data_IF_526582205763
#
_entry.id   IF_526582205763
#
_cell.length_a   1.000
_cell.length_b   1.000
_cell.length_c   1.000
_cell.angle_alpha   90.00
_cell.angle_beta   90.00
_cell.angle_gamma   90.00
#
_symmetry.space_group_name_H-M   'P 1'
#
loop_
_entity.id
_entity.type
_entity.pdbx_description
1 polymer ?
#
# COMPACT_ATOMS: atom_id res chain seq x y z
N UNK A 1 44.20 41.12 -23.20
CA UNK A 1 45.19 39.99 -23.19
C UNK A 1 45.34 39.33 -21.54
N UNK A 2 45.71 39.95 -20.82
CA UNK A 2 45.59 38.98 -19.23
C UNK A 2 44.25 38.50 -18.74
N UNK A 3 43.47 39.29 -18.95
CA UNK A 3 42.03 38.82 -18.51
C UNK A 3 41.48 37.24 -19.49
N UNK A 4 42.21 37.11 -20.99
CA UNK A 4 41.73 36.57 -22.08
C UNK A 4 42.85 34.80 -21.81
N UNK A 5 44.21 35.29 -21.23
CA UNK A 5 44.88 34.50 -20.35
C UNK A 5 44.41 33.89 -19.31
N UNK A 6 43.83 34.33 -18.18
CA UNK A 6 43.63 33.87 -16.88
C UNK A 6 42.25 32.83 -16.96
N UNK A 7 41.30 33.41 -18.07
CA UNK A 7 39.94 32.38 -18.56
C UNK A 7 40.74 31.56 -18.58
N UNK A 8 41.91 31.19 -19.47
CA UNK A 8 41.99 30.31 -20.51
C UNK A 8 42.83 29.19 -19.69
N UNK A 9 43.70 29.75 -18.32
CA UNK A 9 44.16 28.89 -16.86
C UNK A 9 43.37 28.22 -16.42
N UNK A 10 42.12 29.04 -16.15
CA UNK A 10 41.38 28.41 -14.81
C UNK A 10 40.36 27.49 -15.80
N UNK A 11 40.29 27.64 -17.43
CA UNK A 11 39.62 26.28 -17.96
C UNK A 11 40.10 25.06 -17.97
N UNK A 12 42.01 25.20 -18.02
CA UNK A 12 42.61 24.13 -18.59
C UNK A 12 43.02 22.99 -16.93
N UNK A 13 42.29 24.15 -16.25
CA UNK A 13 42.68 23.69 -14.28
C UNK A 13 41.38 22.86 -14.92
N UNK A 14 40.12 23.38 -14.75
CA UNK A 14 38.49 22.95 -15.00
C UNK A 14 38.74 21.53 -15.41
N UNK A 15 39.26 21.26 -17.03
CA UNK A 15 39.42 20.47 -17.79
C UNK A 15 40.39 19.28 -17.05
N UNK A 16 41.41 19.50 -16.92
CA UNK A 16 42.45 18.78 -16.18
C UNK A 16 41.77 18.11 -14.84
N UNK A 17 40.84 18.82 -14.08
CA UNK A 17 40.10 17.89 -12.80
C UNK A 17 38.89 17.58 -13.18
N UNK A 18 38.06 17.76 -14.43
CA UNK A 18 37.19 17.03 -15.25
C UNK A 18 37.52 15.63 -15.73
N UNK A 19 38.70 15.63 -16.51
CA UNK A 19 39.68 14.12 -17.03
C UNK A 19 39.90 13.46 -15.66
N UNK A 20 40.50 13.80 -14.78
CA UNK A 20 40.90 13.25 -13.52
C UNK A 20 39.86 12.13 -12.95
N UNK A 21 38.60 13.24 -12.90
CA UNK A 21 37.75 12.45 -11.98
C UNK A 21 36.49 11.80 -12.89
N UNK A 22 36.94 11.70 -14.11
CA UNK A 22 36.18 10.59 -14.75
C UNK A 22 37.07 9.85 -15.07
N UNK A 23 38.70 9.26 -15.05
CA UNK A 23 39.51 8.39 -14.91
C UNK A 23 39.49 7.52 -13.37
N UNK A 24 38.98 8.05 -12.78
CA UNK A 24 38.68 7.93 -11.36
C UNK A 24 37.20 6.79 -11.14
N UNK A 25 35.98 7.37 -11.81
CA UNK A 25 34.93 7.08 -11.81
C UNK A 25 34.76 5.99 -12.80
N UNK A 26 35.78 5.64 -13.65
CA UNK A 26 35.87 5.13 -14.51
C UNK A 26 36.42 3.46 -13.97
N UNK A 27 37.43 3.86 -13.17
CA UNK A 27 37.84 2.51 -12.27
C UNK A 27 36.75 1.88 -11.18
N UNK A 28 35.76 2.83 -10.77
CA UNK A 28 34.51 2.72 -9.93
C UNK A 28 34.89 3.19 -8.36
N UNK A 29 36.20 4.16 -8.57
CA UNK A 29 36.20 5.24 -7.07
C UNK A 29 35.84 6.16 -7.37
N UNK A 30 34.81 6.16 -5.86
CA UNK A 30 34.13 7.78 -5.35
C UNK A 30 35.26 8.75 -5.06
N UNK A 31 34.29 10.04 -5.90
CA UNK A 31 34.95 11.48 -6.04
C UNK A 31 35.19 11.45 -4.52
N UNK A 32 36.36 12.45 -4.06
CA UNK A 32 36.95 12.53 -2.80
C UNK A 32 35.75 13.85 -2.52
N UNK A 33 34.77 14.39 -1.43
CA UNK A 33 33.66 14.95 -1.30
C UNK A 33 33.22 14.57 0.40
N UNK A 34 32.20 15.11 0.64
CA UNK A 34 31.66 15.12 1.93
C UNK A 34 30.94 13.58 2.41
N UNK A 35 31.28 13.02 3.58
CA UNK A 35 30.98 11.90 4.22
C UNK A 35 29.61 11.27 3.78
N UNK A 36 29.44 10.76 3.04
CA UNK A 36 28.13 9.71 3.25
C UNK A 36 27.74 8.93 4.45
N UNK A 37 26.17 9.45 4.84
CA UNK A 37 25.68 8.19 6.03
C UNK A 37 26.02 7.08 5.49
N UNK A 38 26.97 5.98 6.55
CA UNK A 38 26.60 4.64 6.16
C UNK A 38 28.25 3.96 6.25
N UNK A 39 29.13 5.33 6.11
CA UNK A 39 30.53 4.64 5.25
C UNK A 39 31.35 6.08 5.69
N UNK A 40 32.64 5.60 6.32
CA UNK A 40 33.99 6.28 6.25
C UNK A 40 34.08 7.58 5.48
N UNK A 41 35.11 8.47 5.68
CA UNK A 41 35.85 9.59 5.18
C UNK A 41 36.17 9.12 3.69
N UNK A 42 36.85 8.06 3.72
CA UNK A 42 37.21 7.57 2.23
C UNK A 42 35.97 7.09 1.26
N UNK A 43 35.16 7.27 1.90
CA UNK A 43 33.53 7.17 0.89
C UNK A 43 33.65 5.55 0.53
N UNK A 44 34.45 4.28 1.20
CA UNK A 44 34.09 3.06 0.49
C UNK A 44 34.11 2.42 1.58
N UNK A 45 35.13 2.50 2.73
CA UNK A 45 34.53 1.54 3.75
C UNK A 45 33.21 1.82 4.83
N UNK A 46 32.39 0.66 4.93
CA UNK A 46 31.59 0.95 5.55
C UNK A 46 31.77 0.92 7.36
N UNK A 47 30.84 1.96 7.92
CA UNK A 47 30.77 2.62 9.57
C UNK A 47 29.33 1.72 10.19
N UNK A 48 29.93 0.68 10.31
CA UNK A 48 29.54 -0.64 10.83
C UNK A 48 28.25 0.40 11.66
N UNK A 49 28.07 1.23 12.84
CA UNK A 49 27.02 1.61 13.82
C UNK A 49 25.79 2.66 12.86
N UNK A 50 26.54 3.15 11.58
CA UNK A 50 25.53 3.88 10.64
C UNK A 50 24.66 2.86 9.66
N UNK A 51 25.30 1.73 9.34
CA UNK A 51 25.39 0.70 8.44
C UNK A 51 24.10 -0.37 8.96
N UNK A 52 24.27 -0.38 10.43
CA UNK A 52 23.14 -1.43 11.13
C UNK A 52 21.93 -0.08 11.22
N UNK A 53 21.90 1.00 11.24
CA UNK A 53 20.85 1.84 11.38
C UNK A 53 19.98 1.91 9.52
N UNK A 54 20.63 1.91 8.53
CA UNK A 54 20.33 1.71 7.05
C UNK A 54 20.21 0.14 7.21
N UNK A 55 20.49 -0.85 7.52
CA UNK A 55 19.92 -2.35 7.53
C UNK A 55 18.93 -2.44 7.98
N UNK A 56 18.66 -1.88 9.32
CA UNK A 56 17.35 -2.22 10.34
C UNK A 56 15.76 -1.09 9.11
N UNK A 57 16.52 0.13 9.11
CA UNK A 57 15.61 0.95 8.12
C UNK A 57 15.04 -0.02 6.79
N UNK A 58 15.69 -0.16 5.99
CA UNK A 58 15.28 -1.07 5.37
C UNK A 58 14.58 -2.06 5.33
N UNK A 59 15.03 -2.89 6.23
CA UNK A 59 13.80 -4.01 7.09
C UNK A 59 12.59 -3.55 7.22
N UNK A 60 12.31 -2.44 7.73
CA UNK A 60 11.35 -1.68 8.60
C UNK A 60 10.51 -1.48 7.02
N UNK A 61 11.19 -0.40 5.97
CA UNK A 61 10.14 -0.47 5.16
C UNK A 61 10.00 -1.22 4.26
N UNK A 62 10.68 -2.72 4.36
CA UNK A 62 10.49 -3.41 3.56
C UNK A 62 8.69 -4.32 4.22
N UNK A 63 8.86 -4.62 5.38
CA UNK A 63 7.92 -4.73 6.69
C UNK A 63 6.47 -3.59 6.54
N UNK A 64 6.44 -2.57 5.32
CA UNK A 64 5.66 -2.19 5.54
C UNK A 64 5.21 -0.82 6.52
N UNK A 65 6.40 -0.66 7.04
CA UNK A 65 6.50 0.53 8.13
C UNK A 65 6.62 1.95 7.32
N UNK A 66 5.98 3.12 7.77
CA UNK A 66 5.98 4.49 7.13
C UNK A 66 7.48 4.80 7.63
N UNK A 67 8.05 5.67 6.15
CA UNK A 67 9.01 6.69 6.63
C UNK A 67 9.36 7.76 7.67
N UNK A 68 7.85 8.24 7.95
CA UNK A 68 7.90 8.86 10.03
C UNK A 68 8.10 8.46 10.46
N UNK A 69 7.33 6.79 10.71
CA UNK A 69 8.12 5.88 11.91
C UNK A 69 9.01 5.87 12.10
N UNK A 70 9.80 5.60 11.46
CA UNK A 70 12.08 5.34 10.87
C UNK A 70 12.33 6.44 11.62
N UNK A 71 12.18 7.72 10.70
CA UNK A 71 12.79 9.00 10.96
C UNK A 71 12.27 9.11 12.72
N UNK A 72 11.27 9.30 13.25
CA UNK A 72 11.02 8.91 14.55
C UNK A 72 11.62 8.45 15.38
N UNK A 73 11.84 6.85 15.02
CA UNK A 73 12.87 6.42 15.94
C UNK A 73 13.93 6.76 16.12
N UNK A 74 14.81 7.04 14.52
CA UNK A 74 15.79 7.40 14.58
C UNK A 74 16.50 8.91 15.51
N UNK A 75 15.29 9.45 15.44
CA UNK A 75 15.19 10.51 16.31
C UNK A 75 15.17 10.58 17.34
N UNK A 76 14.64 10.03 17.76
CA UNK A 76 14.37 9.41 19.26
C UNK A 76 15.58 8.87 19.97
N UNK A 77 16.40 8.09 18.91
CA UNK A 77 17.76 7.16 19.25
C UNK A 77 18.51 8.08 18.94
N UNK A 78 18.27 9.38 18.84
CA UNK A 78 19.62 10.30 18.46
C UNK A 78 20.42 10.20 17.64
N UNK A 79 20.28 9.18 16.83
CA UNK A 79 20.98 9.22 15.32
C UNK A 79 20.84 10.50 14.52
N UNK A 80 21.88 10.90 14.15
CA UNK A 80 22.29 12.25 13.63
C UNK A 80 22.71 11.90 12.03
N UNK A 81 22.41 12.58 11.25
CA UNK A 81 23.12 12.43 9.83
C UNK A 81 24.28 12.50 9.46
N UNK A 82 25.18 11.99 8.70
CA UNK A 82 26.55 12.74 8.66
C UNK A 82 27.09 13.92 9.20
N UNK A 83 26.11 14.87 8.48
CA UNK A 83 26.51 16.40 9.23
C UNK A 83 26.02 16.67 10.16
N UNK A 84 25.35 16.37 11.62
CA UNK A 84 25.27 16.37 12.75
C UNK A 84 23.63 16.63 12.88
N UNK A 85 23.09 17.01 11.45
CA UNK A 85 21.37 17.54 11.70
C UNK A 85 20.55 15.90 12.17
N UNK A 86 19.39 16.86 12.27
CA UNK A 86 18.27 15.68 12.63
C UNK A 86 17.72 15.29 11.64
N UNK A 87 17.12 13.68 11.54
CA UNK A 87 16.73 13.12 10.07
C UNK A 87 15.06 13.94 9.96
N UNK A 88 14.91 14.35 8.87
CA UNK A 88 13.90 14.32 8.22
C UNK A 88 12.75 13.18 7.29
N UNK A 89 11.69 13.08 6.35
CA UNK A 89 11.21 12.13 5.86
C UNK A 89 11.83 12.18 3.94
N UNK A 90 12.04 13.76 3.80
CA UNK A 90 12.33 14.10 2.62
C UNK A 90 14.34 13.43 2.62
N UNK A 91 15.09 13.64 3.71
CA UNK A 91 16.41 13.60 3.37
C UNK A 91 16.40 11.92 3.65
N UNK A 92 15.41 11.18 3.99
CA UNK A 92 15.56 9.53 4.36
C UNK A 92 15.18 8.84 2.95
N UNK A 93 14.28 9.29 2.38
CA UNK A 93 14.01 9.15 1.28
C UNK A 93 15.34 9.50 -0.07
N UNK A 94 15.70 10.20 0.34
CA UNK A 94 16.83 10.71 -0.80
C UNK A 94 18.05 9.93 -0.37
N UNK A 95 18.52 9.16 0.76
CA UNK A 95 19.14 8.20 1.10
C UNK A 95 18.82 6.90 0.65
N UNK A 96 17.75 6.59 0.64
CA UNK A 96 16.91 5.38 0.16
C UNK A 96 17.54 5.03 -1.28
N UNK A 97 17.10 6.21 -1.73
CA UNK A 97 17.29 6.12 -3.58
C UNK A 97 18.42 6.36 -4.22
N UNK A 98 19.91 6.07 -3.21
CA UNK A 98 20.97 6.26 -3.16
C UNK A 98 21.45 4.90 -4.46
N UNK A 99 21.67 4.69 -5.11
CA UNK A 99 22.85 3.25 -5.42
C UNK A 99 23.92 3.03 -4.82
N UNK A 100 24.58 4.02 -4.21
CA UNK A 100 25.80 3.74 -3.01
C UNK A 100 25.46 2.85 -2.25
N UNK A 101 23.75 2.41 -2.24
CA UNK A 101 23.90 1.32 -0.48
C UNK A 101 24.02 -0.10 -1.13
N UNK A 102 23.58 -0.32 -2.25
CA UNK A 102 24.28 -1.36 -2.76
C UNK A 102 25.86 -1.58 -3.82
N UNK A 103 26.24 -0.55 -3.44
CA UNK A 103 27.90 -0.65 -3.89
C UNK A 103 27.52 0.24 -5.54
N UNK A 104 26.98 0.61 -5.63
CA UNK A 104 26.85 1.08 -6.77
C UNK A 104 27.42 2.58 -6.83
N UNK A 105 28.32 3.03 -7.99
CA UNK A 105 28.64 4.13 -7.87
C UNK A 105 28.35 5.13 -9.43
N UNK A 106 27.04 6.18 -8.79
CA UNK A 106 26.73 7.00 -9.72
C UNK A 106 27.43 8.00 -10.14
N UNK A 107 28.16 7.99 -11.35
CA UNK A 107 28.18 9.20 -12.23
C UNK A 107 28.03 9.68 -13.40
N UNK A 108 27.77 11.22 -13.27
CA UNK A 108 27.37 12.14 -14.28
C UNK A 108 25.83 11.48 -14.91
N UNK A 109 25.15 10.83 -14.42
CA UNK A 109 24.19 10.14 -14.61
C UNK A 109 24.27 8.21 -15.19
N UNK A 110 25.71 8.09 -14.96
CA UNK A 110 25.44 6.83 -15.44
C UNK A 110 26.09 5.76 -14.19
N UNK A 111 25.39 4.62 -13.96
CA UNK A 111 25.90 4.01 -12.76
C UNK A 111 26.74 2.78 -13.17
N UNK A 112 27.96 2.50 -12.48
CA UNK A 112 28.86 1.07 -12.32
C UNK A 112 28.48 0.60 -11.51
N UNK A 113 28.34 -0.59 -11.51
CA UNK A 113 27.92 -1.59 -10.37
C UNK A 113 29.33 -1.91 -9.75
N UNK A 114 30.14 -1.86 -10.82
CA UNK A 114 32.13 -2.60 -10.40
C UNK A 114 32.21 -1.25 -9.89
N UNK A 115 32.14 -1.30 -8.97
CA UNK A 115 32.96 -0.13 -7.71
C UNK A 115 33.69 -0.43 -6.77
N UNK A 116 34.23 0.46 -5.73
CA UNK A 116 34.97 0.54 -4.99
C UNK A 116 34.04 0.24 -3.61
N UNK A 117 33.01 0.43 -3.70
CA UNK A 117 31.87 1.17 -2.46
C UNK A 117 31.76 -0.55 -2.38
N UNK A 118 32.00 -0.48 -0.52
CA UNK A 118 31.47 -1.30 -0.19
C UNK A 118 29.48 -1.68 0.13
N UNK A 119 29.08 -2.52 0.07
CA UNK A 119 27.11 -2.63 -0.19
C UNK A 119 27.01 -2.65 1.07
N UNK A 120 25.85 -2.03 1.73
CA UNK A 120 24.96 -2.17 3.04
C UNK A 120 24.39 -3.23 2.73
N UNK A 121 23.60 -3.13 1.75
CA UNK A 121 22.15 -3.53 1.23
C UNK A 121 22.38 -4.19 0.20
N UNK A 122 21.52 -5.59 -0.32
CA UNK A 122 21.79 -5.95 -1.59
C UNK A 122 20.87 -5.12 -2.82
N UNK A 123 21.03 -5.52 -4.29
CA UNK A 123 20.81 -4.89 -5.08
C UNK A 123 18.87 -5.31 -5.19
N UNK A 124 18.47 -6.36 -4.75
CA UNK A 124 17.02 -6.61 -4.25
C UNK A 124 16.53 -5.74 -3.30
N UNK A 125 17.15 -6.13 -2.41
CA UNK A 125 16.43 -5.07 -0.92
C UNK A 125 16.52 -3.46 -1.62
N UNK A 126 17.62 -2.79 -2.19
CA UNK A 126 17.48 -1.56 -2.83
C UNK A 126 16.38 -1.24 -3.84
N UNK A 127 15.80 -2.00 -4.43
CA UNK A 127 15.06 -2.17 -5.88
C UNK A 127 13.79 -2.44 -5.39
N UNK A 128 13.41 -3.01 -4.35
CA UNK A 128 12.49 -3.75 -3.95
C UNK A 128 11.50 -2.04 -2.56
N UNK A 129 12.76 -1.21 -2.11
CA UNK A 129 12.76 -0.66 -1.35
C UNK A 129 12.09 0.58 -2.33
N UNK A 130 13.06 1.31 -3.46
CA UNK A 130 12.68 2.21 -3.91
C UNK A 130 11.26 2.09 -5.37
N UNK A 131 11.02 1.03 -5.48
CA UNK A 131 9.28 0.42 -5.80
C UNK A 131 8.83 0.24 -4.73
N UNK A 132 8.86 0.55 -3.45
CA UNK A 132 7.87 1.03 -2.76
C UNK A 132 7.45 2.54 -2.74
N UNK A 133 8.95 3.17 -2.86
CA UNK A 133 9.32 4.55 -2.51
C UNK A 133 8.01 5.60 -3.65
N UNK A 134 8.12 4.85 -4.88
CA UNK A 134 8.14 5.17 -5.96
C UNK A 134 6.63 4.79 -5.97
N UNK A 135 5.91 3.39 -5.88
CA UNK A 135 4.67 2.87 -5.90
C UNK A 135 3.85 4.02 -4.96
N UNK A 136 4.26 4.35 -3.82
CA UNK A 136 3.73 5.62 -3.06
C UNK A 136 3.85 6.91 -3.53
N UNK A 137 4.24 7.42 -4.40
CA UNK A 137 4.28 8.65 -4.90
C UNK A 137 2.81 8.71 -5.97
N UNK A 138 1.96 7.83 -6.02
CA UNK A 138 0.42 7.67 -6.53
C UNK A 138 -0.06 8.17 -5.43
N UNK A 139 -0.10 7.70 -3.86
CA UNK A 139 -0.69 7.51 -2.97
C UNK A 139 -0.21 8.89 -2.27
N UNK A 140 -1.18 10.05 -2.64
CA UNK A 140 -0.54 12.09 -1.78
C UNK A 140 -0.08 11.57 -0.65
N UNK A 141 0.75 12.87 -0.31
CA UNK A 141 1.40 13.12 0.38
C UNK A 141 0.56 13.20 1.84
N UNK A 142 1.20 12.78 2.93
CA UNK A 142 1.50 12.11 4.76
C UNK A 142 -0.02 13.10 5.24
N UNK A 143 -1.11 13.19 4.98
CA UNK A 143 -2.10 13.62 5.50
C UNK A 143 -2.31 12.61 6.70
N UNK A 144 -2.49 13.06 7.86
CA UNK A 144 -2.82 11.95 8.99
C UNK A 144 -4.37 11.26 8.49
N UNK A 145 -4.64 10.25 8.26
CA UNK A 145 -5.47 9.35 8.39
C UNK A 145 -6.60 9.95 8.04
N UNK A 146 -7.24 11.33 7.55
CA UNK A 146 -8.41 11.50 7.40
C UNK A 146 -9.51 10.36 7.04
N UNK A 147 -10.56 10.10 8.06
CA UNK A 147 -11.42 8.94 8.00
C UNK A 147 -12.39 9.57 6.76
N UNK A 148 -12.18 9.40 5.50
CA UNK A 148 -13.36 9.90 4.32
C UNK A 148 -12.66 8.30 3.43
N UNK A 149 -13.41 7.41 3.74
CA UNK A 149 -13.56 6.08 3.11
C UNK A 149 -14.73 6.22 2.16
N UNK A 150 -15.28 7.67 1.82
CA UNK A 150 -16.22 7.85 0.47
C UNK A 150 -15.63 8.61 -0.61
N UNK A 151 -14.11 8.78 -0.34
CA UNK A 151 -13.23 9.51 -1.10
C UNK A 151 -13.25 8.47 -2.31
N UNK A 152 -13.24 8.87 -3.65
CA UNK A 152 -13.75 8.40 -4.90
C UNK A 152 -14.80 7.12 -4.89
N UNK A 153 -15.54 7.16 -4.04
CA UNK A 153 -16.70 6.18 -4.05
C UNK A 153 -18.01 6.83 -4.35
N UNK A 154 -18.52 7.79 -4.49
CA UNK A 154 -19.74 8.78 -4.20
C UNK A 154 -19.48 9.44 -5.63
N UNK A 155 -20.37 9.26 -6.18
CA UNK A 155 -20.54 9.96 -7.40
C UNK A 155 -21.36 10.90 -7.77
N UNK A 156 -20.59 12.46 -8.47
CA UNK A 156 -21.92 13.22 -9.26
C UNK A 156 -22.80 12.89 -9.99
N UNK A 157 -24.22 13.59 -9.51
CA UNK A 157 -25.45 13.33 -10.37
C UNK A 157 -25.60 14.37 -11.26
N UNK A 158 -24.63 14.81 -11.10
CA UNK A 158 -24.70 16.07 -12.77
C UNK A 158 -23.68 15.75 -13.71
N UNK A 159 -22.75 15.14 -13.60
CA UNK A 159 -21.32 14.72 -14.51
C UNK A 159 -21.64 13.23 -14.08
N UNK A 160 -21.96 12.75 -13.63
CA UNK A 160 -21.25 11.25 -13.06
C UNK A 160 -19.33 10.69 -12.45
N UNK A 161 -18.97 12.56 -12.30
CA UNK A 161 -17.54 12.07 -12.11
C UNK A 161 -17.43 11.64 -10.26
N UNK A 162 -16.16 11.11 -10.19
CA UNK A 162 -16.11 11.02 -8.60
C UNK A 162 -15.87 12.25 -7.96
N UNK A 163 -16.53 12.02 -6.71
CA UNK A 163 -16.02 12.89 -5.58
C UNK A 163 -14.58 12.78 -4.54
N UNK A 164 -14.40 13.57 -4.33
CA UNK A 164 -13.27 13.72 -3.31
C UNK A 164 -13.63 14.56 -1.97
N UNK A 165 -13.04 13.74 -0.80
CA UNK A 165 -12.98 14.46 0.37
C UNK A 165 -11.81 15.67 0.01
N UNK A 166 -12.43 17.34 0.79
CA UNK A 166 -11.86 18.10 1.00
C UNK A 166 -12.60 18.88 2.35
N UNK A 167 -11.43 19.96 2.55
CA UNK A 167 -12.29 20.82 3.77
C UNK A 167 -12.65 22.08 3.24
N UNK A 168 -14.05 22.66 3.81
CA UNK A 168 -14.62 23.99 3.17
C UNK A 168 -14.76 24.59 4.42
N UNK A 169 -14.37 25.76 4.33
CA UNK A 169 -14.55 26.92 5.70
C UNK A 169 -15.90 27.83 5.07
N UNK A 170 -16.93 27.52 6.17
CA UNK A 170 -18.29 28.40 5.84
C UNK A 170 -18.32 29.31 7.52
N UNK A 171 -18.93 30.66 7.01
CA UNK A 171 -19.06 31.63 8.30
C UNK A 171 -17.95 31.00 9.43
N UNK A 172 -16.17 30.95 9.00
CA UNK A 172 -15.71 30.29 10.15
C UNK A 172 -15.61 29.12 10.29
N UNK A 173 -16.19 28.49 10.17
CA UNK A 173 -16.72 26.92 10.82
C UNK A 173 -16.06 25.77 9.50
N UNK A 174 -14.67 24.88 9.76
CA UNK A 174 -14.22 24.18 8.54
C UNK A 174 -14.83 22.89 8.84
N UNK A 175 -15.34 22.51 7.74
CA UNK A 175 -16.08 20.84 7.96
C UNK A 175 -15.56 20.15 6.64
N UNK A 176 -15.44 18.85 6.97
CA UNK A 176 -14.93 17.95 5.69
C UNK A 176 -16.39 18.19 4.67
N UNK A 177 -16.06 17.70 3.37
CA UNK A 177 -16.71 17.97 2.48
C UNK A 177 -16.31 17.03 1.30
N UNK A 178 -17.10 15.84 0.47
CA UNK A 178 -16.81 15.89 -0.78
C UNK A 178 -17.81 16.27 -1.47
N UNK A 179 -16.42 16.72 -2.57
CA UNK A 179 -16.59 17.76 -3.58
C UNK A 179 -16.95 16.68 -4.63
N UNK A 180 -17.15 16.90 -5.88
CA UNK A 180 -17.42 16.72 -7.05
C UNK A 180 -15.95 16.95 -7.82
N UNK A 181 -15.26 16.89 -8.61
CA UNK A 181 -14.38 16.64 -9.08
C UNK A 181 -13.63 17.86 -9.98
N UNK A 182 -14.81 18.31 -10.48
CA UNK A 182 -15.33 19.16 -11.68
C UNK A 182 -15.04 20.52 -10.85
N UNK A 183 -15.77 20.59 -10.12
CA UNK A 183 -15.89 21.74 -8.51
C UNK A 183 -14.83 22.05 -7.82
N UNK A 184 -13.79 20.68 -7.86
CA UNK A 184 -12.48 21.37 -7.57
C UNK A 184 -11.53 21.80 -8.29
N UNK A 185 -11.18 20.85 -9.27
CA UNK A 185 -10.29 21.75 -10.38
C UNK A 185 -11.65 22.56 -11.46
N UNK A 186 -10.99 24.16 -11.41
CA UNK A 186 -11.36 24.70 -12.29
C UNK A 186 -11.22 24.65 -14.43
N UNK A 187 -10.28 23.67 -14.02
CA UNK A 187 -9.99 23.49 -15.28
C UNK A 187 -10.50 22.35 -16.29
N UNK A 188 -11.79 21.45 -14.94
CA UNK A 188 -12.68 20.39 -15.77
C UNK A 188 -14.07 21.16 -15.52
N UNK A 189 -14.10 22.63 -15.04
CA UNK A 189 -15.65 23.23 -15.63
C UNK A 189 -15.97 23.23 -16.39
N UNK A 190 -17.35 22.63 -16.78
CA UNK A 190 -18.51 22.10 -17.14
C UNK A 190 -19.02 23.50 -17.56
N UNK A 191 -19.32 24.33 -16.89
CA UNK A 191 -20.41 25.50 -16.68
C UNK A 191 -21.59 25.70 -16.19
N UNK A 192 -21.80 24.23 -14.98
CA UNK A 192 -23.09 23.66 -14.30
C UNK A 192 -22.70 23.49 -12.81
N UNK A 193 -23.27 23.81 -12.11
CA UNK A 193 -23.39 23.79 -10.74
C UNK A 193 -23.10 22.18 -10.11
N UNK A 194 -21.99 21.92 -9.90
CA UNK A 194 -21.74 20.37 -9.47
C UNK A 194 -22.07 20.64 -7.49
N UNK A 195 -22.69 18.87 -7.64
CA UNK A 195 -23.03 18.81 -6.30
C UNK A 195 -21.36 18.57 -5.08
N UNK A 196 -21.93 19.68 -3.78
CA UNK A 196 -20.71 18.63 -2.45
C UNK A 196 -21.76 18.64 -1.46
N UNK A 197 -21.58 17.52 -0.93
CA UNK A 197 -21.86 17.18 0.67
C UNK A 197 -21.15 17.28 1.96
N UNK A 198 -21.96 17.87 2.93
CA UNK A 198 -20.51 17.26 4.21
C UNK A 198 -20.92 15.56 4.64
N UNK A 199 -19.38 15.21 5.14
CA UNK A 199 -19.44 14.36 5.58
C UNK A 199 -19.76 13.60 6.38
N UNK A 200 -20.49 14.49 7.63
CA UNK A 200 -20.95 14.36 8.75
C UNK A 200 -22.60 13.85 8.51
N UNK A 201 -23.15 14.00 7.00
CA UNK A 201 -24.77 13.99 6.69
C UNK A 201 -25.09 13.13 5.84
N UNK A 202 -23.85 12.43 4.97
CA UNK A 202 -23.31 11.18 4.00
C UNK A 202 -22.63 10.22 4.35
N UNK A 203 -22.01 10.45 5.53
CA UNK A 203 -21.09 9.16 6.21
C UNK A 203 -22.09 8.17 6.93
N UNK A 204 -22.90 8.41 7.95
CA UNK A 204 -23.58 7.92 8.45
C UNK A 204 -25.04 6.90 7.93
N UNK A 205 -25.44 7.58 6.54
CA UNK A 205 -26.51 7.20 6.07
C UNK A 205 -25.85 5.73 5.11
N UNK A 206 -24.33 6.28 4.60
CA UNK A 206 -23.65 5.15 4.24
C UNK A 206 -23.53 3.58 4.73
N UNK A 207 -23.14 4.27 6.11
CA UNK A 207 -22.79 3.26 6.56
C UNK A 207 -24.47 2.14 7.27
N UNK A 208 -25.22 2.88 7.65
CA UNK A 208 -26.18 2.40 7.77
C UNK A 208 -27.31 1.66 6.99
N UNK A 209 -26.68 2.25 5.64
CA UNK A 209 -27.27 1.30 3.88
C UNK A 209 -26.36 0.14 4.40
N UNK A 210 -24.99 0.37 4.45
CA UNK A 210 -24.27 -0.65 4.87
C UNK A 210 -24.84 -2.29 5.23
N UNK A 211 -25.22 -2.17 6.67
CA UNK A 211 -25.52 -2.41 7.51
C UNK A 211 -26.87 -2.80 7.06
N UNK A 212 -27.88 -2.40 6.39
CA UNK A 212 -28.64 -2.86 6.28
C UNK A 212 -28.87 -3.75 4.80
N UNK A 213 -27.33 -3.79 4.18
CA UNK A 213 -27.42 -4.17 2.90
C UNK A 213 -26.46 -5.51 2.99
N UNK A 214 -25.96 -5.77 3.81
CA UNK A 214 -24.83 -6.71 4.41
C UNK A 214 -25.76 -7.85 5.14
N UNK A 215 -26.25 -7.10 6.52
CA UNK A 215 -26.95 -7.72 7.68
C UNK A 215 -28.09 -8.40 7.86
N UNK A 216 -29.09 -7.30 7.20
CA UNK A 216 -30.51 -7.25 7.02
C UNK A 216 -31.10 -7.69 5.45
N UNK A 217 -30.40 -7.57 4.30
CA UNK A 217 -30.83 -8.15 3.00
C UNK A 217 -29.69 -8.66 2.56
N UNK A 218 -28.77 -9.42 3.42
CA UNK A 218 -27.79 -10.77 2.92
C UNK A 218 -27.99 -12.20 2.44
N UNK A 219 -29.43 -12.55 3.55
CA UNK A 219 -29.69 -13.35 3.67
C UNK A 219 -30.81 -14.17 2.60
N UNK A 220 -31.03 -13.22 0.98
CA UNK A 220 -31.41 -13.19 0.03
C UNK A 220 -30.89 -13.63 -1.18
N UNK A 221 -29.36 -14.35 -1.09
CA UNK A 221 -28.92 -14.46 -2.30
C UNK A 221 -27.58 -15.72 -2.33
N UNK A 222 -28.70 -17.09 -2.58
CA UNK A 222 -27.79 -18.17 -2.13
C UNK A 222 -28.14 -18.78 -2.36
N UNK A 223 -27.56 -19.49 -3.17
CA UNK A 223 -27.23 -21.51 -3.25
C UNK A 223 -25.88 -21.99 -4.44
N UNK A 224 -25.87 -21.25 -5.90
CA UNK A 224 -25.02 -21.91 -6.70
C UNK A 224 -23.70 -22.03 -6.48
N UNK A 225 -22.87 -20.80 -5.52
CA UNK A 225 -21.66 -20.78 -5.76
C UNK A 225 -21.30 -21.42 -4.52
N UNK A 226 -21.63 -21.30 -3.29
CA UNK A 226 -21.35 -21.51 -1.99
C UNK A 226 -21.37 -23.00 -1.87
N UNK A 227 -21.84 -23.96 -2.88
CA UNK A 227 -21.84 -25.34 -2.72
C UNK A 227 -20.25 -25.70 -3.89
N UNK A 228 -19.77 -25.08 -4.63
CA UNK A 228 -18.86 -24.73 -5.52
C UNK A 228 -17.61 -24.38 -4.85
N UNK A 229 -17.43 -23.38 -3.77
CA UNK A 229 -16.74 -23.20 -3.12
C UNK A 229 -16.23 -24.05 -2.18
N UNK A 230 -17.24 -24.93 -1.47
CA UNK A 230 -17.27 -25.69 -0.87
C UNK A 230 -16.63 -26.96 -1.12
N UNK A 231 -16.95 -27.42 -2.14
CA UNK A 231 -16.43 -28.35 -3.12
C UNK A 231 -15.00 -28.48 -3.34
N UNK A 232 -14.54 -27.25 -3.41
CA UNK A 232 -13.02 -27.22 -4.09
C UNK A 232 -12.54 -27.00 -2.25
N UNK A 233 -12.85 -26.61 -1.50
CA UNK A 233 -12.45 -26.36 -0.26
C UNK A 233 -11.68 -28.46 0.52
N UNK A 234 -13.30 -29.02 0.35
CA UNK A 234 -13.14 -29.97 0.79
C UNK A 234 -12.24 -30.38 -0.32
N UNK A 235 -11.90 -30.38 -1.66
CA UNK A 235 -10.66 -30.58 -2.30
C UNK A 235 -9.42 -30.89 -2.23
N UNK A 236 -9.16 -29.71 -1.82
CA UNK A 236 -8.26 -29.28 -0.93
C UNK A 236 -7.54 -29.92 0.31
N UNK A 237 -8.53 -30.00 1.21
CA UNK A 237 -8.34 -30.63 2.68
C UNK A 237 -8.07 -32.36 2.55
N UNK A 238 -8.65 -32.79 0.68
CA UNK A 238 -8.25 -34.40 0.64
C UNK A 238 -6.70 -34.16 -0.09
N UNK A 239 -6.63 -33.29 -0.71
CA UNK A 239 -5.58 -33.27 -1.57
C UNK A 239 -4.07 -33.37 -0.42
N UNK A 240 -4.58 -32.36 0.55
CA UNK A 240 -3.39 -31.99 1.68
C UNK A 240 -3.32 -33.23 2.30
N UNK A 241 -4.47 -34.14 2.93
CA UNK A 241 -4.29 -35.45 3.50
C UNK A 241 -3.78 -36.38 2.67
N UNK A 242 -3.93 -36.56 1.66
CA UNK A 242 -3.41 -37.72 0.60
C UNK A 242 -1.94 -36.80 0.43
N UNK A 243 -1.53 -35.77 0.15
CA UNK A 243 0.20 -35.20 0.46
C UNK A 243 0.58 -35.79 2.12
N UNK A 244 0.09 -35.65 3.25
CA UNK A 244 0.57 -35.70 4.45
C UNK A 244 1.11 -37.30 4.37
N UNK A 245 0.21 -38.06 3.95
CA UNK A 245 0.00 -39.55 3.93
C UNK A 245 1.15 -40.26 3.25
N UNK A 246 1.35 -39.32 2.06
CA UNK A 246 3.06 -39.48 1.30
C UNK A 246 3.95 -38.99 1.73
N UNK A 247 4.30 -37.83 2.55
CA UNK A 247 5.47 -37.67 3.32
C UNK A 247 5.42 -38.59 4.43
N UNK A 248 4.21 -39.20 5.59
CA UNK A 248 4.53 -40.28 6.42
C UNK A 248 5.06 -41.59 5.97
N UNK A 249 4.72 -41.96 4.55
CA UNK A 249 5.49 -43.12 3.78
C UNK A 249 6.98 -42.68 3.51
N UNK A 250 7.06 -41.54 3.34
CA UNK A 250 8.39 -41.44 2.72
C UNK A 250 9.35 -41.47 4.13
N UNK A 251 8.97 -41.64 5.40
CA UNK A 251 10.00 -41.94 6.51
C UNK A 251 9.96 -43.42 6.56
N UNK A 252 9.22 -44.19 5.95
CA UNK A 252 9.75 -45.59 6.34
C UNK A 252 10.68 -46.30 5.55
N UNK A 253 11.14 -47.31 6.46
CA UNK A 253 12.22 -48.17 6.28
C UNK A 253 11.91 -48.94 4.29
N UNK A 254 12.64 -48.83 3.17
CA UNK A 254 12.10 -49.75 2.03
C UNK A 254 11.47 -48.29 1.38
N UNK A 255 11.28 -47.54 1.58
CA UNK A 255 10.12 -46.85 0.81
C UNK A 255 10.97 -46.27 -0.57
N UNK A 256 10.24 -46.48 -2.03
CA UNK A 256 10.48 -46.30 -2.80
C UNK A 256 9.80 -44.74 -3.15
N UNK A 257 11.27 -44.06 -2.87
CA UNK A 257 11.34 -42.26 -2.56
C UNK A 257 11.01 -41.91 -4.04
N UNK A 258 11.43 -42.65 -5.35
CA UNK A 258 11.23 -42.12 -6.70
C UNK A 258 9.33 -42.15 -7.12
N UNK A 259 8.74 -43.42 -7.02
CA UNK A 259 7.55 -43.67 -6.86
C UNK A 259 6.94 -42.15 -5.88
N UNK A 260 7.08 -41.75 -5.00
CA UNK A 260 6.56 -41.06 -3.46
C UNK A 260 6.97 -39.70 -4.48
N UNK A 261 8.11 -39.29 -5.26
CA UNK A 261 8.23 -37.96 -5.60
C UNK A 261 7.32 -37.83 -6.44
N UNK A 262 7.15 -38.97 -7.46
CA UNK A 262 6.25 -38.57 -8.38
C UNK A 262 4.80 -38.21 -7.80
N UNK A 263 4.48 -38.94 -6.74
CA UNK A 263 2.98 -38.58 -6.01
C UNK A 263 3.12 -37.52 -5.66
N UNK A 264 3.83 -36.73 -4.82
CA UNK A 264 3.98 -35.84 -4.20
C UNK A 264 3.79 -34.49 -6.08
N UNK A 265 4.31 -35.13 -6.54
CA UNK A 265 4.73 -33.98 -7.78
C UNK A 265 2.92 -33.92 -8.46
N UNK A 266 2.64 -35.45 -8.14
CA UNK A 266 0.85 -35.47 -9.08
C UNK A 266 0.47 -34.34 -8.23
N UNK A 267 0.14 -34.70 -6.77
CA UNK A 267 -0.23 -33.87 -5.88
C UNK A 267 -0.55 -32.52 -5.40
N UNK A 268 1.28 -32.36 -6.06
CA UNK A 268 1.56 -30.75 -5.82
C UNK A 268 0.61 -29.84 -7.24
N UNK A 269 -0.01 -30.26 -8.35
CA UNK A 269 -0.30 -29.85 -9.74
C UNK A 269 -1.50 -30.12 -9.39
N UNK A 270 -2.18 -30.78 -8.91
CA UNK A 270 -3.70 -30.71 -8.83
C UNK A 270 -3.72 -30.04 -7.27
N UNK A 271 -3.50 -29.99 -6.56
CA UNK A 271 -3.35 -28.83 -5.33
C UNK A 271 -3.94 -27.30 -6.13
N UNK A 272 -2.68 -26.62 -7.08
CA UNK A 272 -2.04 -25.85 -7.77
C UNK A 272 -3.57 -25.28 -8.79
N UNK A 273 -3.61 -26.40 -9.63
CA UNK A 273 -5.26 -26.50 -10.36
C UNK A 273 -6.35 -25.70 -9.43
N UNK A 274 -6.68 -26.63 -8.11
CA UNK A 274 -7.75 -26.17 -7.47
C UNK A 274 -7.48 -24.64 -6.37
N UNK A 275 -6.39 -24.81 -6.26
CA UNK A 275 -6.02 -23.52 -5.85
C UNK A 275 -6.24 -22.65 -6.71
N UNK A 276 -6.24 -22.40 -7.77
CA UNK A 276 -6.25 -21.21 -8.90
C UNK A 276 -7.50 -21.38 -8.92
N UNK A 277 -8.53 -22.68 -9.21
CA UNK A 277 -9.73 -22.47 -9.29
C UNK A 277 -10.38 -21.61 -7.86
N UNK A 278 -10.11 -21.65 -6.99
CA UNK A 278 -10.47 -21.31 -6.11
C UNK A 278 -10.46 -19.80 -5.88
N UNK A 279 -8.89 -19.53 -5.89
CA UNK A 279 -8.43 -18.09 -6.33
C UNK A 279 -9.19 -17.69 -7.52
N UNK A 280 -9.60 -18.08 -8.37
CA UNK A 280 -10.34 -17.61 -9.84
C UNK A 280 -11.99 -16.99 -9.44
N UNK A 281 -12.44 -18.04 -8.33
CA UNK A 281 -13.84 -17.53 -7.84
C UNK A 281 -14.02 -16.20 -6.99
N UNK A 282 -12.75 -16.55 -5.72
CA UNK A 282 -12.58 -15.41 -4.94
C UNK A 282 -12.31 -14.37 -5.25
N UNK A 283 -11.21 -13.77 -6.04
CA UNK A 283 -10.81 -12.75 -7.46
C UNK A 283 -11.99 -12.09 -7.84
N UNK A 284 -12.82 -12.92 -8.61
CA UNK A 284 -13.70 -12.18 -8.83
C UNK A 284 -14.66 -11.08 -8.06
N UNK A 285 -14.20 -11.90 -6.60
CA UNK A 285 -15.18 -11.51 -5.27
C UNK A 285 -14.24 -11.19 -4.07
N UNK A 286 -13.30 -10.19 -4.24
CA UNK A 286 -12.25 -9.47 -3.03
C UNK A 286 -13.38 -8.70 -2.03
N UNK A 287 -14.84 -8.00 -2.09
CA UNK A 287 -15.16 -7.55 -1.75
C UNK A 287 -16.39 -8.43 -1.07
N UNK A 288 -16.61 -9.62 -1.38
CA UNK A 288 -17.31 -10.75 -0.31
C UNK A 288 -16.88 -11.18 0.74
N UNK A 289 -15.37 -11.62 0.84
CA UNK A 289 -14.67 -12.26 1.96
C UNK A 289 -14.58 -11.21 2.86
N UNK A 290 -14.85 -9.86 2.76
CA UNK A 290 -14.94 -8.95 4.35
C UNK A 290 -16.20 -8.97 4.09
N UNK A 291 -17.32 -9.18 3.34
CA UNK A 291 -18.60 -9.16 4.06
C UNK A 291 -19.29 -10.57 4.83
N UNK A 292 -18.74 -11.27 4.19
CA UNK A 292 -18.87 -12.87 4.84
C UNK A 292 -18.38 -12.59 6.00
N UNK A 293 -16.95 -12.26 6.11
CA UNK A 293 -16.33 -12.18 7.73
C UNK A 293 -17.52 -11.30 8.74
N UNK A 294 -17.69 -10.23 7.98
CA UNK A 294 -18.67 -9.22 8.89
C UNK A 294 -20.23 -9.77 8.73
N UNK A 295 -20.70 -10.56 8.01
CA UNK A 295 -21.83 -11.36 8.25
C UNK A 295 -21.82 -12.27 9.45
N UNK A 296 -20.86 -13.88 9.09
CA UNK A 296 -20.58 -14.45 10.40
C UNK A 296 -20.53 -13.98 11.74
N UNK A 297 -19.32 -12.34 11.33
CA UNK A 297 -19.51 -12.21 13.21
C UNK A 297 -20.67 -11.57 13.99
N UNK A 298 -21.74 -10.87 13.10
CA UNK A 298 -23.01 -10.42 13.84
C UNK A 298 -24.48 -10.85 13.27
N UNK A 299 -24.05 -12.07 12.61
CA UNK A 299 -25.80 -13.16 12.19
C UNK A 299 -25.83 -14.19 13.16
N UNK A 300 -25.99 -13.89 14.46
CA UNK A 300 -26.52 -15.30 15.44
C UNK A 300 -27.27 -16.66 14.83
N UNK A 301 -26.92 -17.46 14.57
CA UNK A 301 -27.40 -18.69 14.26
C UNK A 301 -28.47 -19.17 15.32
N UNK A 302 -29.90 -18.96 15.23
CA UNK A 302 -31.20 -18.90 16.12
C UNK A 302 -32.41 -18.29 15.06
N UNK A 303 -33.78 -18.30 15.69
CA UNK A 303 -34.93 -18.65 15.37
C UNK A 303 -34.85 -17.07 15.06
N UNK A 304 -36.54 -16.71 14.19
CA UNK A 304 -36.19 -15.47 13.68
C UNK A 304 -37.09 -14.58 14.54
N UNK A 305 -37.71 -14.77 15.95
CA UNK A 305 -38.12 -14.05 16.58
C UNK A 305 -36.83 -13.17 17.70
N UNK A 306 -36.14 -14.02 18.20
CA UNK A 306 -34.49 -13.20 18.40
C UNK A 306 -33.83 -12.28 17.98
N UNK A 307 -33.97 -12.43 16.51
CA UNK A 307 -33.19 -11.45 15.27
C UNK A 307 -33.44 -10.35 15.85
N UNK A 308 -34.51 -9.57 15.87
CA UNK A 308 -35.09 -8.78 15.71
C UNK A 308 -34.50 -7.82 17.00
N UNK A 309 -34.38 -8.48 18.47
CA UNK A 309 -33.80 -7.64 19.96
C UNK A 309 -32.50 -7.43 19.69
N UNK A 310 -31.67 -8.53 19.18
CA UNK A 310 -30.54 -8.95 18.73
C UNK A 310 -29.95 -7.80 17.59
N UNK A 311 -30.26 -7.78 17.02
CA UNK A 311 -30.46 -6.58 15.62
C UNK A 311 -30.13 -4.87 15.94
N UNK A 312 -30.59 -4.59 17.46
CA UNK A 312 -30.14 -3.42 18.03
C UNK A 312 -29.16 -3.12 17.89
N UNK A 313 -28.65 -3.52 19.09
CA UNK A 313 -26.83 -3.97 19.53
C UNK A 313 -26.23 -4.27 18.74
N UNK A 314 -26.47 -4.73 17.82
CA UNK A 314 -25.21 -5.25 16.54
C UNK A 314 -24.81 -3.91 15.80
N UNK A 315 -25.51 -3.95 15.46
CA UNK A 315 -25.67 -1.97 14.61
C UNK A 315 -24.26 -1.55 15.51
N UNK A 316 -24.64 -0.83 16.89
CA UNK A 316 -23.49 -0.65 16.95
C UNK A 316 -22.23 -0.88 17.17
N UNK A 317 -22.19 -2.08 17.58
CA UNK A 317 -21.23 -3.26 17.48
C UNK A 317 -20.75 -2.89 15.69
N UNK A 318 -21.25 -3.40 14.70
CA UNK A 318 -21.12 -3.37 13.57
C UNK A 318 -20.39 -1.74 13.13
N UNK A 319 -20.98 -0.48 13.62
CA UNK A 319 -20.61 0.83 13.19
C UNK A 319 -18.88 0.92 13.76
N UNK A 320 -19.22 0.21 15.39
CA UNK A 320 -17.42 -0.03 15.93
C UNK A 320 -16.11 -0.71 15.15
N UNK A 321 -16.92 -1.73 14.22
CA UNK A 321 -16.09 -2.98 14.24
C UNK A 321 -16.11 -1.93 12.75
N UNK A 322 -16.62 -1.60 12.12
CA UNK A 322 -16.25 -0.80 10.87
C UNK A 322 -15.40 0.56 10.94
N UNK A 323 -15.61 1.03 11.53
CA UNK A 323 -14.44 2.41 12.13
C UNK A 323 -13.72 2.04 12.82
N UNK A 324 -12.81 0.75 13.41
CA UNK A 324 -11.99 0.01 13.59
C UNK A 324 -11.36 -0.26 12.90
N UNK A 325 -11.49 -0.41 11.18
CA UNK A 325 -11.21 -0.92 9.86
C UNK A 325 -9.79 0.13 9.54
N UNK A 326 -9.03 -0.25 8.58
CA UNK A 326 -8.87 0.82 7.90
C UNK A 326 -9.42 1.44 6.74
N UNK A 327 -9.31 2.86 6.44
CA UNK A 327 -9.65 3.05 5.35
C UNK A 327 -9.91 2.93 4.17
N UNK A 328 -8.97 1.84 3.99
CA UNK A 328 -8.92 1.49 2.43
C UNK A 328 -10.08 0.51 2.59
N UNK A 329 -9.95 -0.40 3.58
CA UNK A 329 -10.97 -1.61 3.61
C UNK A 329 -12.43 -1.13 3.79
N UNK A 330 -12.55 -0.14 4.60
CA UNK A 330 -13.78 0.81 4.19
C UNK A 330 -14.49 1.22 3.51
N UNK A 331 -13.65 1.17 2.29
CA UNK A 331 -13.98 2.08 1.22
C UNK A 331 -14.17 0.87 0.07
N UNK A 332 -13.76 -0.38 0.15
CA UNK A 332 -13.64 -1.48 -0.71
C UNK A 332 -14.97 -2.20 0.07
N UNK A 333 -15.37 -1.99 1.27
CA UNK A 333 -17.16 -2.53 1.09
C UNK A 333 -18.46 -2.13 0.98
N UNK A 334 -17.89 -0.33 0.75
CA UNK A 334 -19.02 0.16 0.36
C UNK A 334 -18.97 0.31 -1.21
N UNK A 335 -18.02 0.19 -1.63
CA UNK A 335 -17.76 0.01 -3.38
C UNK A 335 -18.26 -1.20 -3.66
N UNK A 336 -17.67 -2.44 -2.84
CA UNK A 336 -18.52 -3.45 -3.43
C UNK A 336 -20.10 -3.63 -3.06
N UNK A 337 -20.53 -3.17 -2.44
CA UNK A 337 -21.84 -3.31 -1.90
C UNK A 337 -22.91 -2.52 -2.24
N UNK A 338 -22.78 -1.19 -2.66
CA UNK A 338 -23.42 -0.03 -2.66
C UNK A 338 -23.07 0.88 -3.88
N UNK A 339 -23.89 1.28 -4.57
CA UNK A 339 -23.77 3.04 -5.46
C UNK A 339 -24.37 3.97 -4.46
N UNK A 340 -23.89 4.66 -4.57
CA UNK A 340 -23.96 5.77 -3.42
C UNK A 340 -23.33 7.49 -4.69
N UNK A 341 -24.41 8.01 -5.10
CA UNK A 341 -24.46 9.19 -5.77
C UNK A 341 -25.52 10.27 -4.50
N UNK A 342 -24.91 11.48 -5.46
CA UNK A 342 -25.30 12.63 -4.71
C UNK A 342 -25.83 13.78 -5.78
N UNK A 343 -27.19 13.89 -5.99
CA UNK A 343 -28.19 14.92 -6.70
C UNK A 343 -28.41 16.48 -6.12
N UNK A 344 -28.61 17.17 -7.13
CA UNK A 344 -28.75 18.54 -7.09
C UNK A 344 -29.92 18.70 -5.40
N UNK A 345 -29.72 19.77 -5.10
CA UNK A 345 -30.61 20.06 -3.63
C UNK A 345 -30.05 20.37 -2.19
N UNK A 346 -30.65 20.23 -1.09
CA UNK A 346 -29.97 20.50 0.37
C UNK A 346 -30.67 19.34 0.86
N UNK A 347 -29.90 19.26 2.06
CA UNK A 347 -29.94 18.25 2.76
C UNK A 347 -29.78 16.46 2.42
N UNK A 348 -29.90 15.57 3.53
CA UNK A 348 -29.58 14.13 2.73
C UNK A 348 -30.20 13.66 2.43
N UNK A 349 -31.30 13.95 2.02
CA UNK A 349 -32.43 13.42 0.85
C UNK A 349 -31.77 13.46 -0.27
N UNK A 350 -30.72 14.26 -0.74
CA UNK A 350 -30.14 13.84 -2.23
C UNK A 350 -29.37 12.74 -2.70
N UNK A 351 -28.84 12.43 -1.42
CA UNK A 351 -28.13 11.17 -1.34
C UNK A 351 -28.91 10.09 -1.72
N UNK A 352 -28.58 9.15 -2.87
CA UNK A 352 -29.24 8.17 -3.24
C UNK A 352 -28.32 7.14 -2.85
N UNK A 353 -28.61 6.17 -2.23
CA UNK A 353 -27.89 4.72 -1.87
C UNK A 353 -28.94 3.39 -2.42
N UNK A 354 -28.00 2.81 -3.23
CA UNK A 354 -28.80 1.34 -3.38
C UNK A 354 -27.55 -0.02 -3.24
N UNK A 355 -28.04 -0.46 -3.41
CA UNK A 355 -27.31 -1.90 -3.29
C UNK A 355 -26.83 -2.39 -4.77
N UNK A 356 -25.56 -3.00 -4.52
CA UNK A 356 -25.07 -3.18 -5.94
C UNK A 356 -25.22 -4.62 -6.17
#
# INVERSE_FOLDING_TARGET
MLASIARFEVRRKGERQQRANAARADKGVPLMGRRPFGWEVDQVTVRESEAEAIRWAYSQVLAGASLYSVVKAWNDQSITSAQGNAWSTAQLRKMFKRERNYGALLYKGTVSEDSAIEPIVTKDQWQAVVAILEGRSTAGKGRKPVHSFLTNVVTCGVCGSRMRANWVTFKGKRTRNYLCETKLDRRLSDGRTHVGIAAHIIEPEVVTALWMTLVVQGGRAEQADDAEVLRLRIALSDIERRRRAVQELWLEDGADHTHLRKLLAGLGSEWDKTNQALTAILSENVGKGLSDALREAFIPSGDEQEHATALGGSKEAFVAAFESMSTDAQRELVRANLSVQVNPGYGGKRVEIAPR
#
